data_IF_225864526352
#
_entry.id   IF_225864526352
#
_cell.length_a   1.000
_cell.length_b   1.000
_cell.length_c   1.000
_cell.angle_alpha   90.00
_cell.angle_beta   90.00
_cell.angle_gamma   90.00
#
_symmetry.space_group_name_H-M   'P 1'
#
loop_
_entity.id
_entity.type
_entity.pdbx_description
1 polymer ?
#
# COMPACT_ATOMS: atom_id res chain seq x y z
N UNK A 1 -11.45 30.98 -9.87
CA UNK A 1 -11.92 30.36 -11.10
C UNK A 1 -10.68 28.98 -10.39
N UNK A 2 -10.53 28.14 -9.81
CA UNK A 2 -9.46 27.10 -9.17
C UNK A 2 -8.39 27.15 -9.73
N UNK A 3 -7.16 27.57 -10.28
CA UNK A 3 -6.39 26.67 -11.12
C UNK A 3 -5.74 25.78 -10.41
N UNK A 4 -6.14 24.21 -10.30
CA UNK A 4 -4.93 23.52 -10.27
C UNK A 4 -4.24 23.22 -11.05
N UNK A 5 -3.33 23.40 -10.22
CA UNK A 5 -2.03 23.27 -10.82
C UNK A 5 -1.18 22.36 -11.17
N UNK A 6 -0.44 21.72 -12.00
CA UNK A 6 -0.11 20.48 -12.95
C UNK A 6 0.82 19.80 -11.77
N UNK A 7 0.37 18.71 -11.07
CA UNK A 7 0.71 17.93 -10.25
C UNK A 7 1.90 17.00 -10.71
N UNK A 8 2.06 17.33 -11.94
CA UNK A 8 2.81 16.42 -12.78
C UNK A 8 4.06 16.89 -13.81
N UNK A 9 5.52 16.71 -13.50
CA UNK A 9 6.17 17.36 -14.23
C UNK A 9 6.86 16.96 -15.87
N UNK A 10 5.35 16.47 -16.27
CA UNK A 10 5.71 15.99 -17.67
C UNK A 10 6.52 14.75 -17.89
N UNK A 11 7.02 14.53 -16.96
CA UNK A 11 7.93 13.39 -17.72
C UNK A 11 7.48 12.13 -17.76
N UNK A 12 8.00 11.56 -18.77
CA UNK A 12 7.67 9.45 -19.26
C UNK A 12 7.66 9.19 -17.96
N UNK A 13 6.54 8.77 -17.56
CA UNK A 13 6.06 7.99 -15.96
C UNK A 13 6.33 6.65 -16.49
N UNK A 14 7.41 6.24 -17.13
CA UNK A 14 8.05 4.71 -17.50
C UNK A 14 7.93 3.70 -16.12
N UNK A 15 7.70 4.02 -15.19
CA UNK A 15 7.71 3.45 -13.92
C UNK A 15 5.96 3.17 -13.28
N UNK A 16 5.37 4.12 -13.89
CA UNK A 16 3.82 4.74 -13.13
C UNK A 16 2.72 3.87 -13.99
N UNK A 17 2.60 3.09 -14.94
CA UNK A 17 1.82 2.35 -15.78
C UNK A 17 1.20 1.12 -14.89
N UNK A 18 1.83 0.56 -13.86
CA UNK A 18 1.70 -0.23 -13.17
C UNK A 18 1.30 0.13 -11.78
N UNK A 19 1.22 1.57 -11.03
CA UNK A 19 1.50 2.03 -9.70
C UNK A 19 0.01 1.65 -9.06
N UNK A 20 -0.86 1.35 -9.72
CA UNK A 20 -2.21 1.15 -9.13
C UNK A 20 -2.56 -0.24 -8.62
N UNK A 21 -1.55 -1.21 -8.68
CA UNK A 21 -1.76 -2.62 -8.41
C UNK A 21 -0.53 -2.54 -6.24
N UNK A 22 0.36 -2.00 -6.85
CA UNK A 22 0.93 -0.85 -5.51
C UNK A 22 0.22 -0.45 -4.46
N UNK A 23 -0.36 0.47 -5.10
CA UNK A 23 -1.37 1.55 -4.10
C UNK A 23 -2.86 0.63 -3.76
N UNK A 24 -3.48 -0.32 -4.28
CA UNK A 24 -3.94 -1.31 -3.77
C UNK A 24 -3.64 -1.86 -2.79
N UNK A 25 -2.52 -2.73 -2.97
CA UNK A 25 -2.18 -3.66 -2.16
C UNK A 25 -1.74 -2.82 -0.57
N UNK A 26 -1.34 -1.35 -0.80
CA UNK A 26 -1.06 -0.79 0.40
C UNK A 26 -2.59 0.03 1.11
N UNK A 27 -3.64 -0.11 0.28
CA UNK A 27 -4.80 0.58 0.56
C UNK A 27 -5.50 -0.56 1.70
N UNK A 28 -4.80 -2.25 1.13
CA UNK A 28 -5.36 -3.14 2.18
C UNK A 28 -4.90 -3.29 2.82
N UNK A 29 -3.31 -2.49 3.19
CA UNK A 29 -2.32 -3.19 4.19
C UNK A 29 -3.11 -2.27 5.61
N UNK A 30 -3.22 -1.11 4.76
CA UNK A 30 -3.96 0.62 5.65
C UNK A 30 -5.14 -0.20 6.33
N UNK A 31 -6.07 -1.25 5.78
CA UNK A 31 -7.40 -1.56 6.32
C UNK A 31 -6.90 -2.29 8.06
N UNK A 32 -6.07 -3.04 7.83
CA UNK A 32 -5.41 -3.55 9.46
C UNK A 32 -4.81 -2.98 10.31
N UNK A 33 -5.41 -2.29 11.79
CA UNK A 33 -5.30 -0.87 12.76
C UNK A 33 -3.91 -1.31 12.99
N UNK A 34 -3.27 -2.65 13.18
CA UNK A 34 -1.71 -2.95 13.73
C UNK A 34 -0.74 -2.59 12.71
N UNK A 35 -0.88 -2.50 11.18
CA UNK A 35 -0.18 -1.83 10.23
C UNK A 35 -0.07 -0.43 9.99
N UNK A 36 -1.26 0.32 10.06
CA UNK A 36 -1.57 1.48 9.91
C UNK A 36 -0.71 2.25 10.79
N UNK A 37 -0.46 2.13 12.13
CA UNK A 37 0.44 2.41 13.11
C UNK A 37 1.62 1.59 13.36
N UNK A 38 2.84 1.74 13.37
CA UNK A 38 3.56 0.81 14.12
C UNK A 38 3.63 0.96 15.49
N UNK A 39 3.11 0.28 15.84
CA UNK A 39 2.81 -0.10 17.90
C UNK A 39 4.04 -0.97 17.82
N UNK A 40 4.40 -2.26 17.36
CA UNK A 40 5.26 -3.21 17.64
C UNK A 40 7.09 -2.59 18.10
N UNK A 41 7.19 -3.11 19.50
CA UNK A 41 8.59 -2.46 19.77
C UNK A 41 9.86 -2.90 18.57
N UNK A 42 9.49 -4.26 18.28
CA UNK A 42 10.38 -5.19 17.40
C UNK A 42 9.71 -5.11 16.07
N UNK A 43 11.07 -5.01 14.92
CA UNK A 43 10.78 -4.93 13.61
C UNK A 43 10.31 -6.46 12.82
N UNK A 44 10.63 -7.42 13.69
CA UNK A 44 10.41 -8.92 13.61
C UNK A 44 8.80 -9.29 13.46
N UNK A 45 8.39 -8.20 14.39
CA UNK A 45 6.78 -8.71 14.90
C UNK A 45 6.21 -7.83 14.22
N UNK A 46 6.31 -6.71 13.60
CA UNK A 46 5.63 -5.91 12.40
C UNK A 46 6.12 -6.55 11.55
N UNK A 47 7.15 -7.17 10.53
CA UNK A 47 7.20 -8.02 9.53
C UNK A 47 6.37 -9.13 9.40
N UNK A 48 6.03 -9.82 10.63
CA UNK A 48 4.99 -10.89 10.96
C UNK A 48 3.62 -10.47 10.82
N UNK A 49 3.34 -9.55 10.78
CA UNK A 49 1.98 -9.16 10.78
C UNK A 49 1.38 -8.81 9.53
N UNK A 50 2.99 -7.95 9.02
CA UNK A 50 2.79 -7.62 7.49
C UNK A 50 2.67 -8.90 6.60
N UNK A 51 3.17 -9.83 6.53
CA UNK A 51 3.42 -11.26 6.21
C UNK A 51 1.67 -11.70 6.67
N UNK A 52 1.44 -11.81 7.48
CA UNK A 52 0.21 -12.19 7.70
C UNK A 52 -1.58 -11.66 7.11
N UNK A 53 -1.25 -10.30 7.64
CA UNK A 53 -2.15 -9.72 6.38
C UNK A 53 -2.38 -9.87 5.05
N UNK A 54 -1.05 -10.14 4.18
CA UNK A 54 -1.13 -10.41 2.55
C UNK A 54 -1.27 -11.74 2.68
N UNK A 55 -1.19 -12.82 3.97
CA UNK A 55 -1.67 -14.09 3.76
C UNK A 55 -3.24 -14.06 3.69
N UNK A 56 -3.66 -13.10 4.64
CA UNK A 56 -4.89 -12.80 4.36
C UNK A 56 -5.57 -12.15 3.58
N UNK A 57 -5.16 -11.15 2.84
CA UNK A 57 -5.51 -10.97 1.57
C UNK A 57 -5.42 -11.60 0.38
N UNK A 58 -4.91 -12.80 0.47
CA UNK A 58 -4.72 -14.00 -1.08
C UNK A 58 -5.70 -14.51 -0.42
N UNK A 59 -6.02 -15.08 0.59
CA UNK A 59 -7.16 -16.07 1.27
C UNK A 59 -8.42 -15.33 1.18
N UNK A 60 -8.46 -14.25 0.85
CA UNK A 60 -9.63 -13.39 0.63
C UNK A 60 -9.88 -13.28 -0.73
N UNK A 61 -9.09 -13.15 -1.50
CA UNK A 61 -8.90 -12.76 -2.82
C UNK A 61 -9.01 -13.97 -3.93
N UNK A 62 -8.99 -15.32 -2.73
CA UNK A 62 -8.95 -16.65 -3.27
C UNK A 62 -7.37 -16.63 -4.70
N UNK A 63 -6.79 -17.94 -4.52
CA UNK A 63 -7.43 -19.22 -5.30
C UNK A 63 -8.91 -18.66 -6.21
#
# INVERSE_FOLDING_TARGET
>A
RNRKGTTQDGRPLRRAKRRWKVERAFAWLQNYRRLVVRYERYSVNFLGFVQLACVLILLRQGF
#
